data_IF_493134999117
#
_entry.id   IF_493134999117
#
_cell.length_a   1.000
_cell.length_b   1.000
_cell.length_c   1.000
_cell.angle_alpha   90.00
_cell.angle_beta   90.00
_cell.angle_gamma   90.00
#
_symmetry.space_group_name_H-M   'P 1'
#
loop_
_entity.id
_entity.type
_entity.pdbx_description
1 polymer ?
#
# COMPACT_ATOMS: atom_id res chain seq x y z
N UNK A 1 19.07 -2.23 24.15
CA UNK A 1 19.75 -1.13 23.07
C UNK A 1 18.36 -0.36 22.91
N UNK A 2 18.47 1.31 23.21
CA UNK A 2 17.12 1.91 22.84
C UNK A 2 17.45 2.28 21.49
N UNK A 3 16.43 2.20 20.63
CA UNK A 3 16.15 2.11 18.91
C UNK A 3 15.94 4.04 19.76
N UNK A 4 16.91 4.83 19.43
CA UNK A 4 16.85 6.00 19.20
C UNK A 4 15.77 6.91 18.20
N UNK A 5 14.59 7.11 18.29
CA UNK A 5 13.56 7.11 17.21
C UNK A 5 14.24 7.91 16.17
N UNK A 6 14.17 7.63 15.52
CA UNK A 6 15.04 8.90 14.42
C UNK A 6 14.26 10.42 13.52
N UNK A 7 13.11 10.12 13.68
CA UNK A 7 12.35 11.15 14.23
C UNK A 7 11.01 11.02 15.43
N UNK A 8 11.51 11.91 15.91
CA UNK A 8 10.74 12.34 17.56
C UNK A 8 9.40 12.57 17.19
N UNK A 9 9.12 13.61 16.20
CA UNK A 9 7.40 13.60 16.30
C UNK A 9 7.08 13.76 14.40
N UNK A 10 6.74 12.31 14.00
CA UNK A 10 6.60 12.62 12.60
C UNK A 10 4.99 13.55 12.58
N UNK A 11 4.89 13.90 11.33
CA UNK A 11 3.69 14.82 10.95
C UNK A 11 2.32 13.59 10.58
N UNK A 12 1.56 13.56 11.05
CA UNK A 12 0.36 13.10 10.99
C UNK A 12 -0.82 13.13 9.97
N UNK A 13 -1.21 13.05 9.00
CA UNK A 13 -2.37 12.95 8.18
C UNK A 13 -3.39 12.33 8.06
N UNK A 14 -4.55 12.78 8.01
CA UNK A 14 -5.97 11.91 8.47
C UNK A 14 -5.95 11.15 7.33
N UNK A 15 -6.29 9.89 7.65
CA UNK A 15 -6.98 8.92 7.11
C UNK A 15 -7.96 9.27 5.66
N UNK A 16 -7.75 8.92 4.85
CA UNK A 16 -9.37 9.00 4.15
C UNK A 16 -10.34 7.89 4.23
N UNK A 17 -11.56 8.18 4.44
CA UNK A 17 -12.61 7.02 4.68
C UNK A 17 -12.65 6.26 3.78
N UNK A 18 -12.46 4.64 4.69
CA UNK A 18 -12.76 3.74 3.82
C UNK A 18 -14.14 3.39 3.23
N UNK A 19 -13.94 4.37 1.62
CA UNK A 19 -15.53 3.72 0.51
C UNK A 19 -15.51 1.98 0.46
N UNK A 20 -16.97 1.81 0.95
CA UNK A 20 -17.20 0.26 1.02
C UNK A 20 -17.45 -0.29 -0.47
N UNK A 21 -16.84 -0.68 -1.12
CA UNK A 21 -16.95 -0.90 -2.48
C UNK A 21 -18.49 -1.69 -2.55
N UNK A 22 -19.23 -0.60 -3.48
CA UNK A 22 -20.72 -1.01 -3.76
C UNK A 22 -20.36 -1.88 -4.95
N UNK A 23 -21.20 -3.46 -4.70
CA UNK A 23 -21.24 -4.37 -5.49
C UNK A 23 -22.15 -4.03 -6.45
N UNK A 24 -22.03 -3.21 -7.92
CA UNK A 24 -23.04 -3.00 -8.70
C UNK A 24 -23.94 -3.61 -8.73
N UNK A 25 -24.78 -3.35 -8.64
CA UNK A 25 -26.40 -3.73 -8.18
C UNK A 25 -26.93 -4.13 -9.25
N UNK A 26 -26.61 -4.04 -10.81
CA UNK A 26 -26.96 -3.55 -11.71
C UNK A 26 -26.57 -4.41 -13.06
N UNK A 27 -26.88 -5.36 -13.50
CA UNK A 27 -27.04 -6.13 -14.80
C UNK A 27 -24.98 -6.53 -15.10
N UNK A 28 -24.30 -6.53 -14.22
CA UNK A 28 -22.89 -7.39 -14.92
C UNK A 28 -23.01 -8.98 -14.80
N UNK A 29 -22.67 -9.29 -15.69
CA UNK A 29 -22.38 -10.96 -15.29
C UNK A 29 -21.78 -11.24 -14.15
N UNK A 30 -22.68 -11.88 -13.03
CA UNK A 30 -22.45 -12.41 -11.74
C UNK A 30 -20.89 -13.33 -11.67
N UNK A 31 -20.60 -13.98 -12.99
CA UNK A 31 -19.57 -14.70 -13.14
C UNK A 31 -18.33 -13.91 -14.05
N UNK A 32 -18.00 -12.54 -14.29
CA UNK A 32 -17.67 -11.41 -14.52
C UNK A 32 -16.08 -11.35 -13.58
N UNK A 33 -14.81 -11.66 -13.77
CA UNK A 33 -14.10 -11.64 -12.95
C UNK A 33 -13.50 -9.62 -12.74
N UNK A 34 -13.79 -9.27 -11.49
CA UNK A 34 -13.66 -7.82 -11.52
C UNK A 34 -11.93 -7.68 -11.62
N UNK A 35 -11.50 -6.85 -12.60
CA UNK A 35 -9.98 -6.24 -12.42
C UNK A 35 -9.47 -6.14 -11.21
N UNK A 36 -8.69 -6.09 -10.80
CA UNK A 36 -7.78 -5.58 -9.59
C UNK A 36 -7.14 -3.97 -9.85
N UNK A 37 -8.19 -3.09 -9.35
CA UNK A 37 -7.92 -1.58 -9.12
C UNK A 37 -6.56 -0.62 -8.05
N UNK A 38 -6.27 0.25 -8.74
CA UNK A 38 -5.24 0.68 -7.29
C UNK A 38 -5.60 1.00 -6.22
N UNK A 39 -7.22 1.30 -6.11
CA UNK A 39 -8.14 1.52 -4.49
C UNK A 39 -7.61 0.23 -4.12
N UNK A 40 -7.95 -0.90 -4.51
CA UNK A 40 -7.73 -2.12 -3.67
C UNK A 40 -6.64 -2.65 -3.42
N UNK A 41 -5.34 -2.11 -3.83
CA UNK A 41 -3.60 -2.41 -3.75
C UNK A 41 -3.57 -1.02 -3.12
N UNK A 42 -4.13 -0.09 -2.73
CA UNK A 42 -4.26 1.00 -2.03
C UNK A 42 -4.51 0.14 -0.14
N UNK A 43 -5.79 -0.14 -0.56
CA UNK A 43 -6.37 -0.66 0.47
C UNK A 43 -6.12 -1.57 1.62
N UNK A 44 -5.00 -2.62 0.41
CA UNK A 44 -4.26 -4.04 1.31
C UNK A 44 -2.72 -3.59 1.84
N UNK A 45 -2.69 -2.38 1.62
CA UNK A 45 -1.31 -1.48 2.12
C UNK A 45 -1.31 -0.32 3.28
N UNK A 46 -2.52 0.13 3.00
CA UNK A 46 -1.88 1.29 3.84
C UNK A 46 -2.08 1.65 5.31
N UNK A 47 -2.69 0.00 6.20
CA UNK A 47 -3.16 -0.41 7.38
C UNK A 47 -1.35 -0.91 7.87
N UNK A 48 -0.56 -0.77 6.68
CA UNK A 48 1.23 -1.56 7.10
C UNK A 48 1.60 -0.19 8.40
N UNK A 49 1.68 -0.78 9.63
CA UNK A 49 2.54 0.09 10.16
C UNK A 49 3.60 0.43 10.17
N UNK A 50 4.59 1.94 10.62
CA UNK A 50 5.66 2.10 10.10
C UNK A 50 6.93 1.46 10.94
N UNK A 51 7.56 0.78 10.88
CA UNK A 51 8.82 0.03 11.46
C UNK A 51 9.60 1.35 12.56
N UNK A 52 9.18 2.27 12.47
CA UNK A 52 9.61 3.25 13.51
C UNK A 52 8.69 3.62 14.46
N UNK A 53 7.57 4.12 13.97
CA UNK A 53 6.31 4.52 14.31
C UNK A 53 5.15 3.64 14.53
N UNK A 54 4.13 3.91 16.00
CA UNK A 54 2.89 3.31 15.40
C UNK A 54 1.81 3.74 14.92
N UNK A 55 2.20 4.39 13.91
CA UNK A 55 1.13 4.66 12.70
C UNK A 55 1.44 4.18 11.53
N UNK A 56 0.34 4.24 10.60
CA UNK A 56 -0.13 3.52 9.50
C UNK A 56 1.29 4.46 8.23
N UNK A 57 1.05 3.62 7.06
CA UNK A 57 2.17 4.39 5.98
C UNK A 57 1.28 5.38 4.96
N UNK A 58 0.17 5.32 5.46
CA UNK A 58 -0.81 6.53 4.99
C UNK A 58 -1.12 7.91 5.85
N UNK A 59 -0.99 7.21 7.38
CA UNK A 59 -1.28 8.32 8.15
C UNK A 59 0.43 8.67 7.88
N UNK A 60 1.57 8.45 7.44
CA UNK A 60 2.50 9.56 7.71
C UNK A 60 3.04 9.94 6.15
N UNK A 61 1.94 9.33 5.52
CA UNK A 61 1.63 9.88 3.86
C UNK A 61 3.27 9.10 3.03
N UNK A 62 3.65 8.41 3.75
CA UNK A 62 4.66 7.26 3.32
C UNK A 62 4.17 6.54 1.75
N UNK A 63 2.84 6.21 1.78
CA UNK A 63 1.84 6.07 0.59
C UNK A 63 0.70 6.87 0.31
N UNK A 64 0.34 6.86 -1.09
CA UNK A 64 -0.61 7.92 -1.48
C UNK A 64 -1.13 6.69 -2.69
N UNK A 65 -2.48 6.66 -2.63
CA UNK A 65 -3.32 6.02 -4.18
C UNK A 65 -2.50 6.40 -5.18
N UNK A 66 -2.07 7.67 -5.59
CA UNK A 66 -1.94 7.79 -6.89
C UNK A 66 -0.15 7.70 -7.01
N UNK A 67 0.50 7.03 -6.15
CA UNK A 67 1.83 6.50 -6.35
C UNK A 67 1.61 4.74 -6.74
N UNK A 68 0.48 4.13 -6.91
CA UNK A 68 0.41 2.52 -6.83
C UNK A 68 -0.04 3.11 -8.49
N UNK A 69 0.42 1.88 -9.16
CA UNK A 69 0.10 1.64 -10.57
C UNK A 69 0.20 0.10 -10.95
N UNK A 70 -1.17 0.07 -11.57
CA UNK A 70 -2.02 -1.52 -11.66
C UNK A 70 -2.57 -1.51 -12.83
N UNK A 71 -1.83 -2.82 -13.67
CA UNK A 71 -1.89 -3.06 -15.14
C UNK A 71 -2.33 -4.44 -14.64
N UNK A 72 -3.77 -4.63 -14.45
CA UNK A 72 -4.48 -6.30 -14.28
C UNK A 72 -4.04 -6.87 -15.54
N UNK A 73 -4.05 -6.74 -16.86
CA UNK A 73 -3.80 -7.01 -18.35
C UNK A 73 -2.54 -8.06 -18.10
N UNK A 74 -1.10 -7.20 -17.85
CA UNK A 74 0.15 -8.05 -17.31
C UNK A 74 0.26 -8.35 -16.35
N UNK A 75 -0.83 -8.47 -15.58
CA UNK A 75 -0.53 -8.81 -13.97
C UNK A 75 0.88 -8.28 -13.25
N UNK A 76 0.49 -6.57 -13.30
CA UNK A 76 2.12 -5.72 -13.12
C UNK A 76 1.32 -5.13 -12.30
N UNK A 77 1.87 -4.98 -11.37
CA UNK A 77 1.73 -3.37 -10.00
C UNK A 77 2.89 -3.23 -9.33
N UNK A 78 3.13 -1.98 -9.65
CA UNK A 78 4.48 -0.84 -9.09
C UNK A 78 3.89 0.26 -7.91
N UNK A 79 4.57 0.33 -7.36
CA UNK A 79 4.06 0.90 -5.81
C UNK A 79 5.39 1.84 -5.65
N UNK A 80 5.08 3.13 -6.11
CA UNK A 80 6.19 3.70 -5.41
C UNK A 80 5.67 4.55 -3.86
N UNK A 81 6.70 4.72 -2.56
CA UNK A 81 6.48 4.99 -1.39
C UNK A 81 7.53 6.53 -1.28
N UNK A 82 7.38 7.07 -0.52
CA UNK A 82 8.46 8.19 -0.22
C UNK A 82 8.49 7.94 1.49
N UNK A 83 9.56 7.55 1.71
CA UNK A 83 10.61 7.27 3.34
C UNK A 83 9.83 8.82 4.15
N UNK A 84 9.66 8.64 5.31
CA UNK A 84 9.61 9.83 6.22
C UNK A 84 10.72 10.59 6.49
N UNK A 85 12.12 9.53 6.23
CA UNK A 85 13.17 10.27 7.15
C UNK A 85 13.93 9.29 5.75
N UNK A 86 14.82 10.62 5.39
CA UNK A 86 16.33 9.91 4.33
C UNK A 86 17.21 8.79 5.04
N UNK A 87 16.94 8.05 5.33
CA UNK A 87 17.85 6.59 6.02
C UNK A 87 17.50 5.31 5.03
N UNK A 88 18.34 5.08 4.53
CA UNK A 88 18.42 3.58 3.33
C UNK A 88 17.65 2.56 3.90
N UNK A 89 18.23 2.20 5.26
CA UNK A 89 17.49 1.06 5.71
C UNK A 89 16.07 0.86 5.98
N UNK A 90 15.33 1.96 6.48
CA UNK A 90 13.95 2.15 6.90
C UNK A 90 12.95 1.93 5.09
N UNK A 91 13.80 2.26 4.10
CA UNK A 91 12.65 2.52 3.56
C UNK A 91 13.09 0.78 2.43
N UNK A 92 14.08 -0.10 3.04
CA UNK A 92 14.41 -1.39 2.66
C UNK A 92 13.18 -2.42 3.14
N UNK A 93 13.24 -1.76 4.01
CA UNK A 93 12.40 -2.90 5.36
C UNK A 93 10.49 -2.71 4.93
N UNK A 94 10.22 -0.92 4.47
CA UNK A 94 9.08 -0.58 4.33
C UNK A 94 8.56 -1.45 2.58
N UNK A 95 9.77 -1.13 1.84
CA UNK A 95 9.80 -1.76 0.60
C UNK A 95 9.51 -3.46 1.00
N UNK A 96 10.18 -4.24 1.93
CA UNK A 96 9.67 -5.39 1.91
C UNK A 96 8.36 -5.92 2.65
N UNK A 97 7.73 -4.93 3.63
CA UNK A 97 6.68 -4.84 4.11
C UNK A 97 5.13 -5.47 2.98
N UNK A 98 5.56 -4.12 2.29
CA UNK A 98 5.08 -3.60 1.30
C UNK A 98 4.96 -4.97 0.14
N UNK A 99 5.83 -5.61 -0.27
CA UNK A 99 6.13 -7.17 -1.25
C UNK A 99 5.72 -7.94 -0.13
N UNK A 100 5.56 -7.97 1.01
CA UNK A 100 5.46 -9.49 1.56
C UNK A 100 3.51 -9.30 1.38
N UNK A 101 3.03 -7.95 1.73
CA UNK A 101 1.64 -7.64 2.14
C UNK A 101 1.02 -7.90 0.64
N UNK A 102 1.55 -7.53 -0.20
CA UNK A 102 0.75 -7.92 -1.45
C UNK A 102 1.07 -8.87 -1.92
N UNK A 103 1.94 -9.90 -2.01
CA UNK A 103 2.35 -11.59 -2.50
C UNK A 103 1.15 -12.26 -1.37
N UNK A 104 0.95 -11.83 0.00
CA UNK A 104 0.18 -12.58 0.33
C UNK A 104 -1.20 -12.58 0.10
N UNK A 105 -2.02 -10.99 0.02
CA UNK A 105 -3.48 -10.72 -0.17
C UNK A 105 -3.56 -11.04 -1.76
N UNK A 106 -2.52 -11.09 -2.81
CA UNK A 106 -2.93 -11.04 -4.78
C UNK A 106 -2.70 -12.21 -4.90
N UNK A 107 -3.17 -12.88 -5.85
CA UNK A 107 -3.26 -14.02 -6.91
C UNK A 107 -1.55 -14.13 -7.58
N UNK A 108 -0.62 -15.39 -7.68
CA UNK A 108 0.26 -15.10 -7.64
C UNK A 108 1.04 -14.86 -9.28
N UNK A 109 -0.44 -14.31 -10.27
CA UNK A 109 -0.03 -13.85 -11.80
C UNK A 109 0.82 -12.26 -11.44
N UNK A 110 0.46 -11.91 -10.61
CA UNK A 110 1.36 -10.44 -10.41
C UNK A 110 2.58 -10.57 -10.11
N UNK A 111 3.17 -9.37 -10.94
CA UNK A 111 4.85 -9.43 -10.69
C UNK A 111 4.50 -7.53 -10.02
N UNK A 112 4.79 -7.34 -8.88
CA UNK A 112 5.18 -6.57 -7.94
C UNK A 112 6.61 -6.21 -7.96
N UNK A 113 6.25 -4.54 -8.38
CA UNK A 113 7.87 -3.99 -8.07
C UNK A 113 7.43 -2.56 -7.07
N UNK A 114 8.38 -2.55 -6.16
CA UNK A 114 8.24 -1.72 -5.33
C UNK A 114 9.57 -0.64 -5.35
N UNK A 115 9.40 0.63 -5.75
CA UNK A 115 10.62 1.78 -5.30
C UNK A 115 10.40 2.91 -4.31
#
# INVERSE_FOLDING_TARGET
MVSELINANPVIYEKKERRVRSVPTAAADEYAVEPIDQQEIFDHIRDIKDPEHPYSLEELKVITEDAIEVDDSRGYIRVTFTPTVEHCSMATVIGLCLRVKLLRSLPSRYKLISN
#
